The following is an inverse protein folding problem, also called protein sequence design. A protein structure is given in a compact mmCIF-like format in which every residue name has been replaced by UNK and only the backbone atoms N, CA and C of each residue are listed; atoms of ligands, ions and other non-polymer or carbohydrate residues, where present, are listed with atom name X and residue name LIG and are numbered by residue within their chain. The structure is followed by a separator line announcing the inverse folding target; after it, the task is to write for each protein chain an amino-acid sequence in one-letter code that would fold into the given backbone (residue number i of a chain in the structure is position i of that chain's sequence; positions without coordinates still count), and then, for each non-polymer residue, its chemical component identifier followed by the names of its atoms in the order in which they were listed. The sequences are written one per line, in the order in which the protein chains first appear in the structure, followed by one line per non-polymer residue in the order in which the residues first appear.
data_IF_769303319367
#
_entry.id   IF_769303319367
#
_cell.length_a   1.000
_cell.length_b   1.000
_cell.length_c   1.000
_cell.angle_alpha   90.00
_cell.angle_beta   90.00
_cell.angle_gamma   90.00
#
_symmetry.space_group_name_H-M   'P 1'
#
loop_
_entity.id
_entity.type
_entity.pdbx_description
1 polymer ?
#
# COMPACT_ATOMS: atom_id res chain seq x y z
N UNK A 1 3.43 -0.84 -23.77
CA UNK A 1 4.66 0.49 -24.04
C UNK A 1 3.65 1.81 -23.99
N UNK A 2 2.63 1.91 -24.56
CA UNK A 2 1.98 2.95 -24.66
C UNK A 2 1.18 3.08 -23.49
N UNK A 3 0.61 2.28 -22.39
CA UNK A 3 0.33 2.55 -21.81
C UNK A 3 0.88 2.97 -20.20
N UNK A 4 2.52 2.50 -20.44
CA UNK A 4 3.00 3.56 -19.30
C UNK A 4 4.05 4.87 -19.84
N UNK A 5 3.32 5.13 -20.87
CA UNK A 5 3.58 6.45 -21.38
C UNK A 5 3.41 7.48 -19.83
N UNK A 6 4.15 8.61 -20.00
CA UNK A 6 4.09 8.91 -18.54
C UNK A 6 3.28 10.48 -19.06
N UNK A 7 3.12 11.58 -17.80
CA UNK A 7 2.21 13.02 -18.21
C UNK A 7 0.95 13.17 -19.14
N UNK A 8 0.15 14.30 -19.16
CA UNK A 8 -0.90 14.59 -19.97
C UNK A 8 -1.03 13.48 -20.87
N UNK A 9 -0.47 13.48 -21.90
CA UNK A 9 -0.08 12.25 -23.20
C UNK A 9 -0.06 10.86 -22.71
N UNK A 10 0.20 10.56 -21.42
CA UNK A 10 0.10 9.05 -21.22
C UNK A 10 -1.59 9.04 -20.63
N UNK A 11 -1.98 10.13 -19.89
CA UNK A 11 -3.22 9.70 -19.69
C UNK A 11 -4.22 9.65 -20.47
N UNK A 12 -4.01 10.62 -21.63
CA UNK A 12 -5.11 10.46 -22.93
C UNK A 12 -4.54 9.32 -23.69
N UNK A 13 -3.81 8.80 -23.86
CA UNK A 13 -3.30 7.15 -24.39
C UNK A 13 -3.99 5.91 -23.46
N UNK A 14 -4.02 6.33 -21.87
CA UNK A 14 -4.28 5.38 -21.45
C UNK A 14 -6.35 5.29 -21.84
N UNK A 15 -7.12 6.15 -21.51
CA UNK A 15 -8.19 6.59 -22.20
C UNK A 15 -8.71 6.52 -23.42
N UNK A 16 -7.84 6.75 -24.06
CA UNK A 16 -8.39 6.17 -25.74
C UNK A 16 -8.26 4.71 -25.42
N UNK A 17 -7.45 4.02 -24.84
CA UNK A 17 -6.84 2.66 -25.16
C UNK A 17 -8.25 1.66 -24.12
N UNK A 18 -8.34 2.21 -22.90
CA UNK A 18 -9.38 1.55 -22.12
C UNK A 18 -11.09 1.93 -23.15
N UNK A 19 -11.03 2.71 -23.95
CA UNK A 19 -12.33 2.63 -24.63
C UNK A 19 -12.31 1.55 -25.82
N UNK A 20 -11.39 1.03 -26.38
CA UNK A 20 -11.57 -0.25 -26.94
C UNK A 20 -12.60 -1.57 -26.64
N UNK A 21 -14.13 -1.77 -26.91
CA UNK A 21 -14.64 -2.77 -26.74
C UNK A 21 -14.58 -3.65 -26.02
N UNK A 22 -13.35 -4.56 -26.89
CA UNK A 22 -12.93 -6.02 -26.82
C UNK A 22 -11.63 -5.71 -25.92
N UNK A 23 -11.15 -4.90 -25.53
CA UNK A 23 -9.40 -4.68 -24.97
C UNK A 23 -9.78 -5.60 -23.90
N UNK A 24 -10.84 -5.43 -22.92
CA UNK A 24 -10.36 -6.16 -21.68
C UNK A 24 -10.64 -7.63 -21.73
N UNK A 25 -11.58 -8.02 -22.47
CA UNK A 25 -12.18 -9.95 -22.82
C UNK A 25 -10.84 -9.92 -23.03
N UNK A 26 -9.58 -9.61 -24.22
CA UNK A 26 -8.86 -9.95 -25.33
C UNK A 26 -7.65 -10.32 -23.63
N UNK A 27 -7.09 -9.04 -22.97
CA UNK A 27 -6.37 -9.00 -21.94
C UNK A 27 -6.61 -10.56 -21.10
N UNK A 28 -8.34 -10.06 -20.58
CA UNK A 28 -8.90 -11.86 -19.64
C UNK A 28 -7.95 -12.83 -20.32
N UNK A 29 -8.36 -13.04 -21.72
CA UNK A 29 -8.42 -14.36 -22.15
C UNK A 29 -6.70 -14.38 -22.07
N UNK A 30 -5.85 -14.16 -22.28
CA UNK A 30 -4.43 -13.65 -22.34
C UNK A 30 -4.01 -14.07 -21.06
N UNK A 31 -4.25 -13.34 -20.01
CA UNK A 31 -3.53 -13.78 -18.52
C UNK A 31 -4.30 -15.13 -17.84
N UNK A 32 -5.02 -15.55 -18.79
CA UNK A 32 -5.74 -16.98 -18.51
C UNK A 32 -5.45 -18.07 -19.32
N UNK A 33 -4.39 -18.22 -19.74
CA UNK A 33 -4.45 -19.01 -20.99
C UNK A 33 -2.60 -19.44 -20.69
N UNK A 34 -2.67 -20.46 -19.87
CA UNK A 34 -1.45 -21.28 -18.87
C UNK A 34 -0.40 -21.50 -20.45
N UNK A 35 -0.94 -21.64 -21.11
CA UNK A 35 -0.01 -21.89 -22.67
C UNK A 35 0.82 -20.92 -23.16
N UNK A 36 -0.01 -19.54 -22.81
CA UNK A 36 0.88 -18.26 -23.05
C UNK A 36 2.01 -18.33 -22.31
N UNK A 37 3.10 -17.57 -22.66
CA UNK A 37 4.72 -17.42 -22.57
C UNK A 37 4.08 -16.29 -21.16
N UNK A 38 5.34 -16.46 -19.99
CA UNK A 38 4.92 -15.90 -19.27
C UNK A 38 5.10 -14.24 -18.99
N UNK A 39 6.11 -13.71 -19.81
CA UNK A 39 6.51 -12.62 -20.33
C UNK A 39 5.10 -12.10 -20.93
N UNK A 40 4.05 -12.68 -21.70
CA UNK A 40 2.99 -11.66 -22.84
C UNK A 40 1.59 -11.64 -21.09
N UNK A 41 1.92 -12.71 -20.47
CA UNK A 41 0.64 -12.52 -19.13
C UNK A 41 1.45 -11.04 -18.20
N UNK A 42 2.35 -11.63 -18.31
CA UNK A 42 3.17 -10.45 -17.44
C UNK A 42 2.61 -8.83 -18.04
N UNK A 43 2.81 -8.77 -18.97
CA UNK A 43 2.68 -7.43 -20.60
C UNK A 43 1.49 -7.24 -20.05
N UNK A 44 0.30 -7.97 -20.45
CA UNK A 44 -0.56 -8.15 -20.04
C UNK A 44 -1.40 -7.72 -18.50
N UNK A 45 -0.56 -7.94 -17.46
CA UNK A 45 -0.93 -7.53 -15.85
C UNK A 45 -0.17 -6.07 -15.45
N UNK A 46 1.17 -5.65 -16.46
CA UNK A 46 0.86 -4.95 -16.40
C UNK A 46 0.62 -3.54 -17.12
N UNK A 47 -0.29 -3.64 -18.10
CA UNK A 47 -1.30 -2.87 -18.96
C UNK A 47 -2.34 -2.79 -18.20
N UNK A 48 -3.13 -3.78 -17.49
CA UNK A 48 -4.06 -3.48 -16.50
C UNK A 48 -3.60 -2.57 -15.09
N UNK A 49 -2.93 -2.70 -14.41
CA UNK A 49 -1.97 -1.96 -13.53
C UNK A 49 -1.72 -0.30 -14.17
N UNK A 50 -1.30 -0.40 -15.22
CA UNK A 50 -1.16 0.96 -15.63
C UNK A 50 -2.61 2.00 -16.06
N UNK A 51 -3.75 0.30 -16.61
CA UNK A 51 -4.64 1.04 -16.36
C UNK A 51 -5.83 1.40 -15.63
N UNK A 52 -5.80 0.48 -14.34
CA UNK A 52 -6.42 0.85 -12.80
C UNK A 52 -6.19 2.20 -12.34
N UNK A 53 -5.13 2.84 -13.03
CA UNK A 53 -4.62 4.49 -12.59
C UNK A 53 -5.56 4.94 -12.62
N UNK A 54 -6.28 5.18 -13.90
CA UNK A 54 -7.91 5.96 -13.95
C UNK A 54 -8.95 5.31 -13.47
N UNK A 55 -9.82 5.82 -12.32
CA UNK A 55 -11.24 5.64 -11.45
C UNK A 55 -11.81 5.08 -12.13
N UNK A 56 -12.05 5.56 -13.21
CA UNK A 56 -13.19 4.93 -14.09
C UNK A 56 -13.06 3.38 -14.77
N UNK A 57 -11.88 3.45 -15.26
CA UNK A 57 -11.28 2.17 -15.70
C UNK A 57 -10.75 1.22 -15.01
N UNK A 58 -10.73 1.93 -13.53
CA UNK A 58 -10.64 0.69 -12.26
C UNK A 58 -11.56 0.19 -11.89
N UNK A 59 -12.95 1.02 -12.10
CA UNK A 59 -14.14 0.08 -11.82
C UNK A 59 -14.72 -0.50 -13.13
N UNK A 60 -14.30 -0.78 -13.64
CA UNK A 60 -14.60 -1.23 -14.63
C UNK A 60 -13.75 -2.69 -15.19
N UNK A 61 -12.84 -2.63 -15.01
CA UNK A 61 -11.68 -3.81 -14.77
C UNK A 61 -12.31 -4.14 -13.88
N UNK A 62 -12.77 -4.14 -12.46
CA UNK A 62 -13.00 -4.59 -11.55
C UNK A 62 -14.72 -5.43 -11.37
N UNK A 63 -14.95 -4.86 -12.44
CA UNK A 63 -16.41 -5.59 -12.32
C UNK A 63 -16.29 -6.55 -12.99
N UNK A 64 -15.42 -6.86 -14.15
CA UNK A 64 -15.00 -7.95 -14.45
C UNK A 64 -14.28 -9.06 -13.90
N UNK A 65 -14.72 -9.70 -12.92
CA UNK A 65 -14.29 -10.35 -11.92
C UNK A 65 -13.66 -11.71 -12.12
N UNK A 66 -13.62 -11.97 -13.38
CA UNK A 66 -12.36 -13.25 -14.04
C UNK A 66 -11.08 -12.21 -14.20
N UNK A 67 -10.56 -11.15 -14.66
CA UNK A 67 -9.76 -10.55 -14.30
C UNK A 67 -9.30 -10.48 -13.24
N UNK A 68 -9.86 -10.07 -11.98
CA UNK A 68 -9.67 -10.01 -10.67
C UNK A 68 -8.89 -11.67 -9.86
N UNK A 69 -9.74 -12.28 -10.16
CA UNK A 69 -9.17 -14.14 -9.87
C UNK A 69 -8.02 -14.25 -11.03
N UNK A 70 -7.87 -14.22 -12.02
CA UNK A 70 -6.88 -14.12 -13.14
C UNK A 70 -5.62 -14.02 -12.62
N UNK A 71 -5.84 -12.64 -12.31
CA UNK A 71 -4.48 -11.80 -11.41
C UNK A 71 -4.65 -12.57 -9.94
N UNK A 72 -5.23 -12.62 -9.10
CA UNK A 72 -5.19 -13.61 -7.98
C UNK A 72 -4.53 -14.75 -8.02
N UNK A 73 -4.82 -15.47 -9.03
CA UNK A 73 -3.66 -16.70 -9.49
C UNK A 73 -2.52 -16.27 -9.98
N UNK A 74 -2.28 -15.45 -10.81
CA UNK A 74 -1.06 -14.95 -11.41
C UNK A 74 0.21 -14.38 -9.57
N UNK A 75 -0.53 -13.76 -8.99
CA UNK A 75 0.17 -13.43 -7.92
C UNK A 75 0.75 -13.96 -6.67
N UNK A 76 -0.38 -15.23 -6.57
CA UNK A 76 -0.16 -16.17 -5.78
C UNK A 76 0.79 -16.92 -5.67
N UNK A 77 0.90 -17.25 -7.03
CA UNK A 77 1.56 -18.16 -7.68
C UNK A 77 3.29 -18.33 -7.97
N UNK A 78 3.21 -18.36 -6.66
CA UNK A 78 5.13 -18.45 -6.71
C UNK A 78 5.57 -19.97 -6.26
N UNK A 79 5.36 -20.99 -6.83
CA UNK A 79 5.26 -22.27 -6.08
C UNK A 79 6.32 -22.62 -7.16
N UNK A 80 7.32 -22.32 -6.63
CA UNK A 80 8.76 -23.03 -7.17
C UNK A 80 10.03 -22.60 -6.80
N UNK A 81 10.95 -23.10 -5.47
CA UNK A 81 12.28 -22.50 -5.40
C UNK A 81 13.34 -22.31 -5.96
N UNK A 82 13.14 -23.13 -7.77
CA UNK A 82 14.18 -22.97 -8.49
C UNK A 82 13.53 -21.98 -9.61
N UNK A 83 12.86 -21.19 -9.83
CA UNK A 83 12.29 -20.42 -10.54
C UNK A 83 13.84 -18.93 -10.24
N UNK A 84 14.06 -19.25 -11.76
CA UNK A 84 15.51 -17.78 -11.74
C UNK A 84 14.68 -16.89 -12.27
N UNK A 85 15.72 -15.62 -11.90
CA UNK A 85 15.19 -14.27 -11.73
C UNK A 85 14.26 -13.60 -12.23
N UNK A 86 14.07 -14.27 -14.10
CA UNK A 86 13.09 -13.99 -14.83
C UNK A 86 11.23 -14.23 -14.10
N UNK A 87 11.42 -15.54 -14.20
CA UNK A 87 9.69 -16.09 -13.23
C UNK A 87 9.17 -15.63 -12.17
N UNK A 88 9.75 -14.83 -11.64
CA UNK A 88 9.65 -14.12 -10.45
C UNK A 88 8.71 -12.91 -10.87
N UNK A 89 8.94 -12.32 -11.82
CA UNK A 89 8.62 -11.22 -12.58
C UNK A 89 6.84 -11.01 -12.10
N UNK A 90 6.39 -12.05 -12.92
CA UNK A 90 4.81 -11.79 -13.37
C UNK A 90 3.53 -11.68 -11.72
N UNK A 91 3.68 -12.87 -10.43
CA UNK A 91 3.75 -12.74 -9.21
C UNK A 91 3.88 -11.35 -9.15
N UNK A 92 4.63 -10.73 -9.25
CA UNK A 92 4.97 -8.96 -8.54
C UNK A 92 3.99 -7.84 -9.53
N UNK A 93 3.93 -7.84 -10.53
CA UNK A 93 3.28 -7.33 -11.65
C UNK A 93 1.75 -7.28 -11.77
N UNK A 94 1.36 -9.11 -11.22
CA UNK A 94 -0.02 -9.08 -11.39
C UNK A 94 -0.80 -8.65 -9.57
N UNK A 95 0.38 -8.66 -8.46
CA UNK A 95 0.21 -8.35 -7.30
C UNK A 95 -0.03 -6.47 -7.26
N UNK A 96 0.82 -6.09 -8.02
CA UNK A 96 1.14 -4.52 -8.40
C UNK A 96 -0.64 -3.60 -9.26
N UNK A 97 -0.97 -4.65 -10.04
CA UNK A 97 -2.23 -4.83 -10.73
C UNK A 97 -3.49 -4.72 -9.80
N UNK A 98 -2.85 -5.64 -9.08
CA UNK A 98 -4.49 -5.89 -8.07
C UNK A 98 -4.22 -4.72 -6.94
N UNK A 99 -3.26 -4.17 -6.68
CA UNK A 99 -3.08 -3.38 -5.65
C UNK A 99 -3.66 -2.14 -6.06
N UNK A 100 -3.38 -1.62 -7.22
CA UNK A 100 -4.02 -0.27 -8.00
C UNK A 100 -5.62 -0.49 -8.17
N UNK A 101 -5.90 -1.74 -8.81
CA UNK A 101 -7.52 -2.40 -8.40
C UNK A 101 -8.08 -2.34 -6.97
N UNK A 102 -7.50 -2.33 -6.22
CA UNK A 102 -7.87 -2.20 -4.73
C UNK A 102 -8.04 -0.85 -4.30
N UNK A 103 -7.03 0.06 -5.01
CA UNK A 103 -7.08 1.41 -4.05
C UNK A 103 -8.63 2.21 -4.54
N UNK A 104 -9.01 2.62 -3.42
CA UNK A 104 -9.91 3.81 -3.50
C UNK A 104 -11.13 3.32 -3.64
N UNK A 105 -11.17 1.46 -4.03
CA UNK A 105 -12.26 1.23 -4.86
C UNK A 105 -12.66 -0.08 -3.74
N UNK A 106 -13.57 0.14 -3.33
CA UNK A 106 -14.36 -0.64 -1.81
C UNK A 106 -15.00 -2.31 -2.92
N UNK A 107 -15.84 -1.71 -3.78
CA UNK A 107 -16.36 -3.05 -4.45
C UNK A 107 -14.54 -4.36 -4.87
N UNK A 108 -13.53 -3.72 -5.45
CA UNK A 108 -12.85 -4.84 -5.71
C UNK A 108 -12.46 -5.50 -4.85
N UNK A 109 -12.35 -4.38 -3.46
CA UNK A 109 -11.64 -5.04 -2.34
C UNK A 109 -12.55 -5.85 -2.08
N UNK A 110 -13.83 -5.99 -1.81
CA UNK A 110 -14.73 -6.84 -1.76
C UNK A 110 -14.61 -7.72 -2.34
N UNK A 111 -14.42 -8.05 -3.58
CA UNK A 111 -14.40 -9.05 -4.47
C UNK A 111 -13.16 -9.86 -3.72
N UNK A 112 -12.32 -9.56 -3.73
CA UNK A 112 -10.80 -10.03 -2.77
C UNK A 112 -11.08 -10.37 -2.01
N UNK A 113 -11.39 -9.88 -0.63
CA UNK A 113 -11.76 -10.59 0.45
C UNK A 113 -12.68 -11.55 0.69
N UNK A 114 -13.37 -11.91 -0.73
CA UNK A 114 -13.83 -13.16 -0.44
C UNK A 114 -13.55 -14.50 -1.15
N UNK A 115 -12.17 -14.47 -1.87
CA UNK A 115 -11.35 -15.25 -2.19
C UNK A 115 -10.51 -15.73 -0.86
N UNK A 116 -10.82 -17.21 -0.95
CA UNK A 116 -10.20 -17.99 0.55
C UNK A 116 -8.88 -18.01 0.67
N UNK A 117 -8.16 -17.63 1.90
CA UNK A 117 -7.00 -17.70 1.85
C UNK A 117 -5.76 -16.64 1.30
N UNK A 118 -6.47 -15.57 0.86
CA UNK A 118 -6.11 -14.46 -0.07
C UNK A 118 -5.03 -13.70 1.24
N UNK A 119 -5.89 -13.59 1.83
CA UNK A 119 -5.36 -12.88 3.52
C UNK A 119 -3.92 -13.65 3.97
N UNK A 120 -4.46 -14.41 4.00
CA UNK A 120 -2.90 -15.66 4.67
C UNK A 120 -1.83 -15.75 3.92
N UNK A 121 -2.22 -15.60 2.48
CA UNK A 121 -1.25 -15.41 1.45
C UNK A 121 -0.52 -13.99 1.42
N UNK A 122 -0.88 -13.02 1.42
CA UNK A 122 0.08 -11.62 1.68
C UNK A 122 0.33 -11.69 3.06
N UNK A 123 -0.27 -12.26 3.96
CA UNK A 123 0.41 -12.06 5.65
C UNK A 123 1.79 -13.22 5.05
N UNK A 124 1.83 -14.08 4.89
CA UNK A 124 3.42 -15.08 4.47
C UNK A 124 3.98 -14.16 3.41
N UNK A 125 3.49 -13.48 2.68
CA UNK A 125 4.59 -12.53 1.74
C UNK A 125 5.27 -11.81 2.28
N UNK A 126 4.95 -10.81 3.69
CA UNK A 126 5.55 -10.25 4.56
C UNK A 126 6.21 -11.17 5.01
N UNK A 127 6.07 -12.21 5.94
CA UNK A 127 6.95 -13.32 6.47
C UNK A 127 8.04 -13.44 5.99
N UNK A 128 8.03 -13.57 4.88
CA UNK A 128 9.77 -14.52 3.66
C UNK A 128 10.57 -13.60 3.45
N UNK A 129 10.12 -12.13 4.03
CA UNK A 129 11.39 -10.99 4.20
C UNK A 129 11.82 -10.74 2.65
N UNK A 130 11.30 -11.25 1.84
CA UNK A 130 11.52 -10.25 0.68
C UNK A 130 10.86 -9.19 0.53
N UNK A 131 11.73 -7.92 0.04
CA UNK A 131 11.01 -6.70 -0.12
C UNK A 131 10.22 -6.91 -1.11
N UNK A 132 10.15 -7.43 -2.45
CA UNK A 132 9.47 -7.19 -3.51
C UNK A 132 8.13 -7.46 -3.52
N UNK A 133 8.35 -8.79 -2.63
CA UNK A 133 6.70 -9.57 -2.35
C UNK A 133 5.98 -8.43 -0.72
N UNK A 134 7.14 -8.10 0.11
CA UNK A 134 6.43 -6.73 0.89
C UNK A 134 5.98 -5.90 0.44
N UNK A 135 5.92 -4.93 -0.84
CA UNK A 135 5.65 -3.91 -1.10
C UNK A 135 4.71 -4.35 -1.57
N UNK A 136 4.24 -5.33 -2.76
CA UNK A 136 2.97 -6.05 -3.08
C UNK A 136 2.01 -6.06 -1.87
N UNK A 137 2.37 -7.16 -1.05
CA UNK A 137 1.64 -7.76 0.21
C UNK A 137 0.70 -6.40 1.27
N UNK A 138 1.81 -5.65 1.75
CA UNK A 138 1.16 -4.37 2.44
C UNK A 138 0.48 -3.61 1.76
N UNK A 139 0.86 -2.95 0.09
CA UNK A 139 0.20 -2.34 -0.43
C UNK A 139 -1.22 -2.85 -0.86
N UNK A 140 -1.39 -3.99 -0.99
CA UNK A 140 -3.11 -4.75 -0.94
C UNK A 140 -3.80 -5.14 0.51
N UNK A 141 -2.78 -5.13 1.51
CA UNK A 141 -3.67 -5.36 3.00
C UNK A 141 -3.82 -4.02 3.26
N UNK A 142 -2.98 -2.96 3.17
CA UNK A 142 -3.15 -1.58 3.18
C UNK A 142 -4.99 -1.18 2.85
N UNK A 143 -4.86 -1.28 1.59
CA UNK A 143 -6.44 -1.03 0.64
C UNK A 143 -7.63 -1.85 1.18
N UNK A 144 -7.56 -3.57 1.57
CA UNK A 144 -8.61 -4.58 2.04
C UNK A 144 -8.96 -4.12 3.72
N UNK A 145 -7.70 -3.51 4.83
CA UNK A 145 -8.07 -3.33 6.03
C UNK A 145 -9.31 -2.08 5.96
N UNK A 146 -9.02 -0.84 4.98
CA UNK A 146 -10.07 -0.59 5.07
C UNK A 146 -11.50 -0.78 4.63
N UNK A 147 -11.66 -1.32 4.01
CA UNK A 147 -12.90 -2.28 3.88
C UNK A 147 -13.18 -3.17 4.06
N UNK A 148 -12.15 -3.85 4.51
CA UNK A 148 -12.96 -5.31 5.39
C UNK A 148 -13.99 -5.04 6.59
N UNK A 149 -13.61 -3.96 7.12
CA UNK A 149 -14.96 -3.60 8.50
C UNK A 149 -16.34 -3.26 7.67
N UNK A 150 -16.69 -2.96 6.40
CA UNK A 150 -17.77 -2.82 6.16
C UNK A 150 -18.20 -4.41 5.12
N UNK A 151 -17.59 -5.11 5.29
CA UNK A 151 -17.59 -6.58 5.00
C UNK A 151 -18.14 -7.55 6.54
N UNK A 152 -19.76 -7.46 6.81
CA UNK A 152 -20.34 -8.27 7.92
C UNK A 152 -20.16 -9.69 8.26
N UNK A 153 -20.19 -10.14 6.63
CA UNK A 153 -19.95 -11.57 6.44
C UNK A 153 -17.71 -12.09 6.24
N UNK A 154 -17.28 -11.28 6.90
CA UNK A 154 -16.03 -11.82 6.95
C UNK A 154 -15.60 -12.63 7.76
N UNK A 155 -15.28 -13.56 7.45
CA UNK A 155 -14.64 -15.13 7.80
C UNK A 155 -13.80 -14.83 9.44
N UNK A 156 -14.43 -15.37 10.71
CA UNK A 156 -13.50 -15.85 11.70
C UNK A 156 -11.90 -15.81 11.05
N UNK A 157 -12.06 -16.99 10.20
CA UNK A 157 -10.33 -16.85 9.58
C UNK A 157 -9.90 -16.02 8.89
N UNK A 158 -11.11 -15.26 8.21
CA UNK A 158 -9.97 -13.68 7.64
C UNK A 158 -9.81 -12.96 8.35
N UNK A 159 -10.28 -12.56 9.31
CA UNK A 159 -10.42 -11.22 10.83
C UNK A 159 -8.62 -12.27 11.54
N UNK A 160 -8.62 -13.27 11.74
CA UNK A 160 -7.64 -13.72 12.39
C UNK A 160 -6.30 -13.77 11.85
N UNK A 161 -6.89 -14.28 10.51
CA UNK A 161 -5.26 -13.87 9.82
C UNK A 161 -4.65 -12.57 9.21
N UNK A 162 -6.05 -11.40 9.50
CA UNK A 162 -5.57 -9.72 9.47
C UNK A 162 -5.01 -9.38 10.60
N UNK A 163 -5.89 -9.43 11.78
CA UNK A 163 -5.06 -9.94 13.23
C UNK A 163 -3.53 -10.39 13.64
N UNK A 164 -2.81 -11.08 12.68
CA UNK A 164 -1.62 -11.85 12.55
C UNK A 164 -0.76 -11.01 11.74
N UNK A 165 -1.37 -10.14 10.59
CA UNK A 165 -0.99 -10.28 9.72
C UNK A 165 -0.29 -8.40 9.98
N UNK A 166 -1.42 -8.00 10.71
CA UNK A 166 -0.57 -6.88 12.09
C UNK A 166 0.21 -6.86 12.44
N UNK A 167 -0.06 -7.25 13.78
CA UNK A 167 1.13 -7.69 14.74
C UNK A 167 2.45 -7.86 14.10
N UNK A 168 2.55 -8.68 12.80
CA UNK A 168 3.91 -8.97 12.17
C UNK A 168 4.12 -7.70 11.62
N UNK A 169 3.27 -6.69 11.08
CA UNK A 169 3.99 -6.04 10.58
C UNK A 169 4.70 -4.53 11.60
N UNK A 170 3.95 -4.35 12.42
CA UNK A 170 4.45 -3.87 13.84
C UNK A 170 5.59 -4.19 14.06
N UNK A 171 6.24 -5.32 13.91
CA UNK A 171 7.44 -6.04 14.38
C UNK A 171 8.36 -5.66 12.99
N UNK A 172 7.74 -5.87 12.51
CA UNK A 172 8.79 -5.65 10.86
C UNK A 172 8.92 -4.43 10.52
N UNK A 173 7.88 -3.27 10.85
CA UNK A 173 8.51 -1.95 10.75
C UNK A 173 9.80 -1.40 11.84
N UNK A 174 10.19 -2.10 12.75
CA UNK A 174 11.80 -1.81 13.59
C UNK A 174 12.89 -2.53 12.59
N UNK A 175 12.80 -3.40 12.10
CA UNK A 175 14.31 -3.45 11.31
C UNK A 175 14.33 -3.44 9.80
N UNK A 176 13.00 -2.60 9.23
CA UNK A 176 13.02 -2.50 8.04
C UNK A 176 13.72 -0.66 7.94
N UNK A 177 13.91 -0.48 6.54
CA UNK A 177 14.22 1.02 6.00
C UNK A 177 13.61 1.63 4.38
N UNK A 178 13.84 2.64 4.36
CA UNK A 178 13.63 2.83 2.61
C UNK A 178 12.40 2.46 2.38
N UNK A 179 11.92 1.73 0.86
CA UNK A 179 10.25 1.61 0.58
C UNK A 179 9.80 0.60 1.16
N UNK A 180 10.03 -0.11 1.97
CA UNK A 180 9.83 -1.22 2.63
C UNK A 180 8.94 -0.70 4.13
N UNK A 181 9.71 0.65 4.51
CA UNK A 181 9.52 0.84 5.44
C UNK A 181 8.18 1.99 5.45
N UNK A 182 8.06 2.70 4.67
CA UNK A 182 7.33 3.60 3.80
C UNK A 182 6.09 2.89 3.59
N UNK A 183 5.94 1.60 2.80
CA UNK A 183 4.76 0.90 2.69
C UNK A 183 4.26 0.67 4.13
N UNK A 184 4.63 -0.27 5.11
CA UNK A 184 4.65 -0.64 5.96
C UNK A 184 4.18 0.43 7.12
N UNK A 185 4.68 1.30 7.09
CA UNK A 185 4.06 2.44 7.74
C UNK A 185 2.28 2.46 7.29
N UNK A 186 2.60 3.16 6.31
CA UNK A 186 1.11 3.17 5.18
C UNK A 186 -0.01 2.41 5.62
N UNK A 187 0.58 1.05 5.98
CA UNK A 187 -0.54 0.09 6.18
C UNK A 187 -0.77 0.21 8.18
N UNK A 188 0.36 -0.06 8.53
CA UNK A 188 0.41 0.74 10.31
C UNK A 188 -0.64 1.58 10.67
N UNK A 189 -0.49 3.30 10.00
CA UNK A 189 -1.24 4.57 9.85
C UNK A 189 -2.46 3.88 9.45
N UNK A 190 -2.94 3.29 8.29
CA UNK A 190 -4.14 2.65 7.87
C UNK A 190 -5.03 2.12 9.32
N UNK A 191 -4.27 0.98 10.34
CA UNK A 191 -4.65 0.28 10.67
C UNK A 191 -4.79 0.54 12.18
N UNK A 192 -3.79 1.78 12.62
CA UNK A 192 -3.87 2.91 13.63
C UNK A 192 -5.36 4.05 13.24
N UNK A 193 -5.74 4.03 12.09
CA UNK A 193 -6.63 4.83 12.01
C UNK A 193 -8.24 4.01 12.55
N UNK A 194 -8.41 3.52 11.58
CA UNK A 194 -9.61 2.44 12.03
C UNK A 194 -9.70 1.70 12.71
N UNK A 195 -8.92 1.05 13.43
CA UNK A 195 -8.95 0.14 14.89
C UNK A 195 -8.10 0.67 16.26
N UNK A 196 -8.10 2.22 16.15
CA UNK A 196 -7.41 2.80 17.40
C UNK A 196 -7.13 1.56 18.92
N UNK A 197 -8.33 1.09 18.59
CA UNK A 197 -8.12 0.44 20.46
C UNK A 197 -7.64 -0.88 20.08
N UNK A 198 -7.44 -1.80 19.34
CA UNK A 198 -6.26 -2.83 18.84
C UNK A 198 -5.30 -2.44 18.77
N UNK A 199 -5.13 -1.42 17.58
CA UNK A 199 -3.42 -0.84 18.00
C UNK A 199 -2.79 -0.51 19.38
N UNK A 200 -3.47 0.03 19.78
CA UNK A 200 -2.92 0.36 20.99
C UNK A 200 -2.51 -1.03 22.05
N UNK A 201 -3.73 -2.18 21.73
CA UNK A 201 -3.41 -3.23 22.53
C UNK A 201 -2.72 -4.08 22.35
N UNK A 202 -2.10 -4.09 21.26
CA UNK A 202 -0.75 -4.88 20.16
C UNK A 202 0.31 -4.14 20.90
N UNK A 203 0.62 -2.76 20.85
CA UNK A 203 1.75 -1.90 20.85
C UNK A 203 2.37 -2.15 22.53
N UNK A 204 1.45 -2.44 23.02
CA UNK A 204 1.52 -2.36 24.76
C UNK A 204 1.61 -3.94 25.02
N UNK A 205 1.13 -4.53 24.61
CA UNK A 205 1.29 -6.21 24.40
C UNK A 205 2.61 -6.46 24.23
N UNK A 206 2.67 -6.23 23.11
CA UNK A 206 4.60 -6.72 22.31
C UNK A 206 5.47 -5.90 23.30
N UNK A 207 5.24 -5.04 23.90
CA UNK A 207 6.12 -3.90 25.00
C UNK A 207 6.96 -3.52 23.73
N UNK A 208 6.44 -2.96 22.63
CA UNK A 208 6.98 -2.38 21.50
C UNK A 208 7.07 -0.28 21.42
N UNK A 209 6.18 -0.25 21.79
CA UNK A 209 5.56 0.79 21.85
C UNK A 209 6.95 1.90 21.76
N UNK A 210 7.73 1.61 22.90
CA UNK A 210 8.93 3.13 22.59
C UNK A 210 9.67 2.35 21.51
N UNK A 211 10.25 1.34 20.93
CA UNK A 211 10.92 0.95 19.86
C UNK A 211 10.21 1.87 18.49
N UNK A 212 9.15 1.40 18.42
CA UNK A 212 8.06 1.97 17.19
C UNK A 212 8.09 3.26 16.94
N UNK A 213 8.05 4.06 18.34
CA UNK A 213 7.88 5.62 18.23
C UNK A 213 9.16 6.19 17.79
N UNK A 214 10.61 5.51 18.49
CA UNK A 214 11.47 6.10 17.98
C UNK A 214 11.98 5.76 16.70
N UNK A 215 11.78 4.61 15.95
CA UNK A 215 11.63 4.28 14.80
C UNK A 215 11.05 5.28 13.92
N UNK A 216 10.00 5.65 14.17
CA UNK A 216 9.16 7.22 13.29
C UNK A 216 9.80 8.20 13.60
N UNK A 217 10.57 8.36 14.86
CA UNK A 217 11.55 9.46 15.18
C UNK A 217 12.49 9.37 14.01
N UNK A 218 13.24 8.82 14.07
CA UNK A 218 14.56 8.24 13.85
C UNK A 218 14.12 8.55 11.74
N UNK A 219 13.02 7.40 11.65
CA UNK A 219 13.01 7.54 10.19
C UNK A 219 12.67 8.85 9.93
N UNK A 220 11.76 9.95 10.26
CA UNK A 220 11.66 11.01 10.03
C UNK A 220 13.30 11.47 9.46
N UNK A 221 14.04 12.05 11.15
CA UNK A 221 15.02 12.65 10.86
C UNK A 221 15.98 12.52 9.76
N UNK A 222 16.16 10.76 9.15
CA UNK A 222 16.85 10.23 8.49
C UNK A 222 16.50 10.73 6.97
N UNK A 223 15.02 11.15 6.55
CA UNK A 223 14.26 12.18 5.95
C UNK A 223 14.07 13.32 5.95
N UNK A 224 14.93 13.83 6.38
CA UNK A 224 14.47 15.39 6.55
C UNK A 224 14.59 15.86 5.45
N UNK A 225 14.79 15.69 4.43
CA UNK A 225 14.42 16.37 2.87
C UNK A 225 13.62 15.18 2.45
N UNK A 226 12.59 15.56 1.12
CA UNK A 226 11.91 14.42 0.57
C UNK A 226 12.70 13.65 -0.16
N UNK A 227 12.23 12.56 -0.16
CA UNK A 227 12.71 11.41 -0.90
C UNK A 227 12.39 11.35 -2.45
N UNK A 228 13.17 11.21 -3.14
CA UNK A 228 12.40 10.48 -4.87
C UNK A 228 12.45 9.09 -4.95
N UNK A 229 13.08 8.29 -4.10
CA UNK A 229 12.95 6.68 -3.87
C UNK A 229 11.74 6.40 -3.50
N UNK A 230 11.19 6.82 -2.57
CA UNK A 230 10.37 6.65 -1.71
C UNK A 230 9.38 7.88 -0.94
N UNK A 231 8.58 8.71 -2.01
CA UNK A 231 8.30 9.84 -1.79
C UNK A 231 7.26 10.02 -0.78
N UNK A 232 6.39 9.13 -0.30
CA UNK A 232 5.46 9.61 0.83
C UNK A 232 5.89 9.25 2.27
N UNK A 233 7.06 8.73 2.41
CA UNK A 233 7.71 8.46 3.41
C UNK A 233 7.75 9.33 5.02
N UNK A 234 7.71 10.63 4.94
CA UNK A 234 7.47 11.72 6.02
C UNK A 234 5.95 11.43 5.74
N UNK A 235 4.96 11.75 4.94
CA UNK A 235 3.36 11.66 4.97
C UNK A 235 2.98 10.55 5.93
N UNK A 236 3.44 8.96 5.75
CA UNK A 236 3.04 7.74 6.19
C UNK A 236 3.71 8.24 7.95
N UNK A 237 4.35 8.39 8.13
CA UNK A 237 5.17 8.86 9.38
C UNK A 237 4.12 9.80 10.05
N UNK A 238 4.21 11.11 10.07
CA UNK A 238 3.02 11.82 10.20
C UNK A 238 1.63 11.75 10.30
N UNK A 239 1.09 10.79 9.55
CA UNK A 239 -0.37 9.89 9.45
C UNK A 239 -0.53 9.23 10.72
N UNK A 240 0.82 8.13 10.82
CA UNK A 240 1.13 7.49 11.97
C UNK A 240 1.19 8.63 13.27
N UNK A 241 1.70 9.38 13.25
CA UNK A 241 2.04 9.86 14.45
C UNK A 241 0.75 10.69 14.96
N UNK A 242 -0.27 11.56 14.21
CA UNK A 242 -1.05 11.86 14.43
C UNK A 242 -2.05 10.79 14.67
N UNK A 243 -2.33 10.05 14.10
CA UNK A 243 -3.65 9.21 14.83
C UNK A 243 -3.34 8.37 15.88
N UNK A 244 -1.46 7.84 16.20
CA UNK A 244 -1.12 7.60 17.33
C UNK A 244 -1.53 8.47 18.33
N UNK A 245 -1.41 9.36 18.58
CA UNK A 245 -1.65 10.69 19.64
C UNK A 245 -3.28 10.75 19.62
N UNK A 246 -4.17 10.79 18.66
CA UNK A 246 -5.24 10.57 18.50
C UNK A 246 -6.07 9.80 19.46
N UNK A 247 -5.51 8.58 19.04
CA UNK A 247 -5.89 7.39 20.04
C UNK A 247 -5.90 7.41 21.35
N UNK A 248 -4.38 7.63 22.07
CA UNK A 248 -3.86 8.14 23.41
C UNK A 248 -3.11 9.40 23.34
N UNK A 249 -3.35 9.97 24.46
CA UNK A 249 -2.80 11.31 24.41
C UNK A 249 -1.18 10.89 25.49
N UNK A 250 -1.18 10.05 25.63
CA UNK A 250 0.40 9.35 25.95
C UNK A 250 1.58 8.92 25.39
N UNK A 251 1.22 8.72 24.02
CA UNK A 251 2.37 8.99 22.96
C UNK A 251 2.85 10.10 22.72
N UNK A 252 2.58 11.24 23.18
CA UNK A 252 2.61 12.43 22.55
C UNK A 252 3.96 13.11 23.78
N UNK A 253 3.57 12.43 25.13
CA UNK A 253 4.86 11.96 26.19
C UNK A 253 5.78 11.35 25.61
N UNK A 254 5.79 10.18 24.79
CA UNK A 254 7.09 9.52 24.10
C UNK A 254 7.20 9.93 22.85
N UNK A 255 6.83 10.66 22.28
CA UNK A 255 7.07 11.55 21.19
C UNK A 255 8.36 12.99 21.39
N UNK A 256 7.96 13.59 22.65
CA UNK A 256 8.63 14.24 23.01
C UNK A 256 9.74 13.95 23.40
N UNK A 257 9.78 12.96 24.69
CA UNK A 257 11.27 12.83 25.15
C UNK A 257 12.13 12.05 23.91
N UNK A 258 11.31 11.77 22.57
CA UNK A 258 12.31 11.50 21.35
C UNK A 258 12.33 12.54 20.52
N UNK A 259 12.02 14.09 20.76
CA UNK A 259 12.18 15.57 20.46
C UNK A 259 11.67 15.25 19.00
N UNK A 260 10.18 14.76 18.90
CA UNK A 260 9.75 14.86 17.22
C UNK A 260 9.64 15.81 16.97
N UNK A 261 9.19 17.43 18.07
CA UNK A 261 8.64 18.55 17.28
C UNK A 261 9.80 19.08 16.61
N UNK A 262 10.91 18.90 16.77
CA UNK A 262 12.79 19.50 16.56
C UNK A 262 12.27 18.52 14.73
N UNK A 263 11.65 17.46 14.61
CA UNK A 263 11.88 16.72 13.44
C UNK A 263 10.88 17.61 12.37
N UNK A 264 9.91 17.50 13.05
CA UNK A 264 8.74 18.28 12.23
C UNK A 264 8.83 19.72 12.32
N UNK A 265 9.89 20.72 12.68
CA UNK A 265 10.26 21.86 12.46
C UNK A 265 10.98 21.66 11.14
N UNK A 266 11.79 20.49 10.85
CA UNK A 266 12.38 20.62 9.74
C UNK A 266 11.94 20.35 8.55
N UNK A 267 10.56 19.18 8.46
CA UNK A 267 10.16 19.14 7.26
C UNK A 267 9.03 19.92 6.73
N UNK A 268 8.07 21.28 8.22
CA UNK A 268 8.10 22.25 7.64
C UNK A 268 8.86 23.52 7.04
N UNK A 269 10.11 23.33 6.90
CA UNK A 269 11.47 24.09 6.46
C UNK A 269 11.66 23.51 4.97
N UNK A 270 11.30 21.94 4.44
CA UNK A 270 11.47 21.47 3.04
C UNK A 270 10.22 21.24 2.49
N UNK A 271 9.67 21.87 2.32
CA UNK A 271 8.02 21.28 1.09
C UNK A 271 8.00 21.09 0.20
N UNK A 272 7.55 19.87 -0.12
CA UNK A 272 7.70 19.62 -1.64
C UNK A 272 6.21 18.87 -2.25
N UNK A 273 6.04 19.17 -3.76
CA UNK A 273 4.86 18.42 -4.14
C UNK A 273 5.00 16.82 -4.51
N UNK A 274 6.16 16.26 -4.50
CA UNK A 274 6.14 15.32 -4.75
C UNK A 274 4.75 14.24 -3.08
N UNK A 275 5.24 15.02 -2.36
CA UNK A 275 4.43 14.43 -1.02
C UNK A 275 2.73 14.45 -1.35
N UNK A 276 2.54 15.32 -2.16
CA UNK A 276 1.21 15.40 -2.75
C UNK A 276 0.40 14.31 -3.59
N UNK A 277 1.03 13.44 -3.63
CA UNK A 277 0.78 12.06 -4.58
C UNK A 277 0.79 10.92 -3.68
N UNK A 278 0.27 9.51 -4.04
CA UNK A 278 -0.02 8.32 -3.39
C UNK A 278 0.67 7.46 -4.28
N UNK A 279 0.72 7.87 -5.54
CA UNK A 279 1.45 6.60 -6.86
C UNK A 279 1.88 7.90 -7.86
N UNK A 280 3.14 7.22 -7.70
CA UNK A 280 4.06 7.52 -9.32
C UNK A 280 3.98 6.66 -10.31
N UNK A 281 4.43 7.18 -11.43
CA UNK A 281 4.36 6.54 -12.83
C UNK A 281 5.36 7.37 -13.34
N UNK A 282 6.79 6.91 -13.24
CA UNK A 282 7.85 7.80 -13.50
C UNK A 282 8.25 9.34 -12.26
N UNK A 283 8.30 10.06 -13.38
CA UNK A 283 8.25 11.61 -12.48
C UNK A 283 6.73 12.25 -12.66
N UNK A 284 5.32 10.89 -12.49
CA UNK A 284 4.24 11.59 -12.54
C UNK A 284 3.25 11.39 -11.40
N UNK A 285 2.86 12.32 -10.73
CA UNK A 285 1.90 11.75 -9.54
C UNK A 285 0.65 11.49 -9.60
N UNK A 286 -0.15 10.57 -9.33
CA UNK A 286 -1.24 10.25 -9.26
C UNK A 286 -2.21 9.84 -8.12
N UNK A 287 -3.41 10.02 -8.07
CA UNK A 287 -4.15 10.25 -6.55
C UNK A 287 -3.46 11.06 -5.42
N UNK A 288 -3.59 12.38 -6.13
CA UNK A 288 -3.58 13.49 -4.96
C UNK A 288 -4.53 13.26 -3.91
N UNK A 289 -3.79 13.70 -2.44
CA UNK A 289 -4.46 13.33 -1.37
C UNK A 289 -4.92 15.05 -0.87
N UNK A 290 -6.20 14.61 -0.07
CA UNK A 290 -6.51 15.81 -0.16
C UNK A 290 -6.10 16.62 1.11
N UNK A 291 -5.02 16.09 1.42
CA UNK A 291 -4.70 16.69 2.93
C UNK A 291 -3.24 17.41 2.45
N UNK A 292 -2.79 18.34 2.62
CA UNK A 292 -1.42 19.00 1.79
C UNK A 292 -0.58 18.28 3.12
N UNK A 293 0.84 18.22 2.82
CA UNK A 293 1.88 17.75 3.82
C UNK A 293 1.70 18.61 5.39
N UNK A 294 1.91 20.15 5.00
CA UNK A 294 1.51 21.17 5.57
C UNK A 294 0.40 21.22 7.17
N UNK A 295 -0.49 20.60 6.31
CA UNK A 295 -1.69 20.68 7.46
C UNK A 295 -1.41 19.51 8.03
N UNK A 296 -0.79 18.36 7.97
CA UNK A 296 -0.22 17.52 8.86
C UNK A 296 1.28 17.64 10.06
N UNK A 297 2.16 18.29 9.45
CA UNK A 297 2.91 18.96 10.26
C UNK A 297 1.98 20.23 11.13
N UNK A 298 1.70 20.97 11.08
CA UNK A 298 0.29 21.61 11.90
C UNK A 298 -0.26 20.87 13.32
N UNK A 299 -1.08 19.58 12.33
CA UNK A 299 -1.67 18.93 13.22
C UNK A 299 -0.98 18.40 14.38
N UNK A 300 0.16 17.28 13.78
CA UNK A 300 1.14 16.92 14.94
C UNK A 300 1.72 17.88 15.49
N UNK A 301 1.98 18.80 15.19
CA UNK A 301 2.80 19.95 16.08
C UNK A 301 1.50 20.46 17.12
N UNK A 302 0.52 20.49 17.13
CA UNK A 302 -0.58 21.02 18.04
C UNK A 302 -0.97 19.78 18.97
N UNK A 303 -0.75 18.49 18.29
CA UNK A 303 -1.35 16.98 19.35
C UNK A 303 -0.03 16.67 20.22
N UNK A 304 1.16 17.35 19.98
CA UNK A 304 2.57 17.25 20.94
C UNK A 304 2.56 17.81 21.88
N UNK A 305 2.37 19.43 21.63
CA UNK A 305 2.29 20.65 22.43
C UNK A 305 1.26 20.39 23.34
N UNK A 306 -0.22 19.85 23.41
CA UNK A 306 -0.60 19.32 24.30
C UNK A 306 -0.55 18.31 25.64
#
# INVERSE_FOLDING_TARGET
RLTSIEGEIGIALRYKISKHPFLLGNLAEILGDNTSMQELRKLVAGILRNLAIDRDTRQEIGQMQVLITRLMKASLNSDGPSSTDGDCLLPKVAGQALAMLASENVHNCLVMLKEPEFINKLKNMILIHDGKCIYVAASLLRNLYLHAQAQPDLTESNQNDLSDAFQKVLETITDVEGAELEILIGLSSQICKVKPEEFVQELEHGQIKRRFVKKLVDALNANMKPSVDYPGIRRMILEQTIYMMESSSCYANCFNEFQMMNALLMVEETPSRVENYMIFLGDTGFMECNTPLSALVDRAKQLIGH
#
